data_IF_281287571160
#
_entry.id   IF_281287571160
#
_cell.length_a   1.000
_cell.length_b   1.000
_cell.length_c   1.000
_cell.angle_alpha   90.00
_cell.angle_beta   90.00
_cell.angle_gamma   90.00
#
_symmetry.space_group_name_H-M   'P 1'
#
loop_
_entity.id
_entity.type
_entity.pdbx_description
1 polymer ?
#
# COMPACT_ATOMS: atom_id res chain seq x y z
N UNK A 1 10.25 28.75 -0.47
CA UNK A 1 8.66 28.98 1.09
C UNK A 1 7.97 27.44 0.72
N UNK A 2 7.89 27.96 2.26
CA UNK A 2 7.54 26.45 2.62
C UNK A 2 6.32 26.56 2.24
N UNK A 3 5.51 24.89 2.07
CA UNK A 3 4.23 24.95 1.75
C UNK A 3 3.31 24.49 2.86
N UNK A 4 2.57 25.30 3.24
CA UNK A 4 1.78 25.83 4.39
C UNK A 4 0.79 25.19 3.85
N UNK A 5 -0.29 25.12 4.35
CA UNK A 5 -2.18 24.71 4.54
C UNK A 5 -2.65 24.69 6.17
N UNK A 6 -3.76 25.03 5.83
CA UNK A 6 -5.10 24.67 6.88
C UNK A 6 -5.65 23.85 6.33
N UNK A 7 -5.98 23.30 5.15
CA UNK A 7 -6.63 22.63 4.54
C UNK A 7 -6.60 20.95 4.65
N UNK A 8 -7.44 20.22 5.39
CA UNK A 8 -7.32 18.69 5.72
C UNK A 8 -7.26 17.81 4.33
N UNK A 9 -7.66 17.93 3.35
CA UNK A 9 -7.49 17.53 1.75
C UNK A 9 -6.46 17.76 1.60
N UNK A 10 -5.66 18.79 1.33
CA UNK A 10 -4.37 19.35 0.94
C UNK A 10 -3.36 19.04 1.31
N UNK A 11 -3.58 18.67 2.99
CA UNK A 11 -3.17 17.51 3.61
C UNK A 11 -2.51 15.87 3.47
N UNK A 12 -3.96 15.52 2.98
CA UNK A 12 -4.39 14.01 2.83
C UNK A 12 -3.63 13.67 1.52
N UNK A 13 -4.36 14.43 0.86
CA UNK A 13 -3.37 14.46 -0.76
C UNK A 13 -1.83 14.45 -0.71
N UNK A 14 -1.28 15.62 -0.03
CA UNK A 14 0.29 15.71 -0.06
C UNK A 14 0.75 14.43 0.65
N UNK A 15 -0.01 13.62 1.79
CA UNK A 15 0.38 12.69 2.72
C UNK A 15 -0.19 11.24 1.08
N UNK A 16 -0.49 11.03 0.42
CA UNK A 16 -0.95 10.30 -0.63
C UNK A 16 0.27 9.88 -1.33
N UNK A 17 0.72 11.12 -2.13
CA UNK A 17 1.46 11.14 -2.66
C UNK A 17 2.99 11.34 -2.23
N UNK A 18 3.44 11.35 -0.81
CA UNK A 18 4.46 10.67 -0.20
C UNK A 18 4.36 9.27 0.76
N UNK A 19 3.60 8.86 0.26
CA UNK A 19 3.45 7.47 0.96
C UNK A 19 3.13 6.74 -0.53
N UNK A 20 2.51 6.74 -1.33
CA UNK A 20 2.56 5.98 -2.60
C UNK A 20 3.85 5.64 -3.32
N UNK A 21 4.94 7.69 -3.40
CA UNK A 21 5.92 7.08 -4.34
C UNK A 21 7.08 6.65 -3.95
N UNK A 22 7.28 5.35 -4.14
CA UNK A 22 8.59 4.55 -3.92
C UNK A 22 9.69 5.15 -5.38
N UNK A 23 11.06 5.09 -4.83
CA UNK A 23 11.58 4.88 -5.81
C UNK A 23 12.42 3.55 -5.85
N UNK A 24 12.24 2.90 -7.29
CA UNK A 24 12.87 2.02 -7.28
C UNK A 24 14.61 1.97 -7.68
N UNK A 25 15.17 0.97 -7.72
CA UNK A 25 16.52 0.81 -7.76
C UNK A 25 16.95 0.70 -9.29
N UNK A 26 17.88 1.05 -10.09
CA UNK A 26 17.77 0.17 -11.58
C UNK A 26 17.86 -1.29 -11.46
N UNK A 27 16.67 -1.68 -12.47
CA UNK A 27 16.67 -2.61 -12.20
C UNK A 27 15.41 -3.96 -12.11
N UNK A 28 14.95 -2.84 -10.56
CA UNK A 28 14.02 -3.44 -9.40
C UNK A 28 12.52 -3.48 -10.37
N UNK A 29 11.68 -4.36 -9.81
CA UNK A 29 10.54 -4.36 -10.68
C UNK A 29 9.23 -4.23 -9.42
N UNK A 30 8.35 -3.83 -9.45
CA UNK A 30 6.93 -4.06 -8.38
C UNK A 30 6.26 -5.51 -8.62
N UNK A 31 6.28 -6.23 -7.76
CA UNK A 31 6.03 -7.67 -8.48
C UNK A 31 4.46 -7.12 -7.60
N UNK A 32 3.93 -6.89 -6.62
CA UNK A 32 2.60 -6.89 -5.96
C UNK A 32 2.92 -5.21 -5.07
N UNK A 33 1.57 -4.83 -4.58
CA UNK A 33 1.44 -3.90 -3.63
C UNK A 33 0.19 -3.35 -3.02
N UNK A 34 0.24 -3.25 -1.84
CA UNK A 34 -0.66 -3.01 -0.66
C UNK A 34 -1.24 -1.71 -0.07
N UNK A 35 -2.05 -0.75 -0.20
CA UNK A 35 -2.16 0.78 0.48
C UNK A 35 -3.36 0.66 1.08
N UNK A 36 -3.50 1.38 2.10
CA UNK A 36 -4.70 1.65 2.97
C UNK A 36 -4.60 3.10 3.27
N UNK A 37 -5.78 3.92 2.73
CA UNK A 37 -5.53 5.26 3.31
C UNK A 37 -7.38 5.50 4.15
N UNK A 38 -7.02 5.68 5.34
CA UNK A 38 -8.25 6.01 6.33
C UNK A 38 -8.50 7.08 6.00
N UNK A 39 -9.75 7.19 5.67
CA UNK A 39 -10.46 8.44 5.98
C UNK A 39 -11.01 8.98 7.43
N UNK A 40 -11.44 8.07 8.49
CA UNK A 40 -11.76 8.68 9.64
C UNK A 40 -10.63 8.38 10.52
N UNK A 41 -9.85 7.39 10.71
CA UNK A 41 -8.87 6.66 11.81
C UNK A 41 -8.12 6.03 11.14
N UNK A 42 -6.65 6.09 11.43
CA UNK A 42 -5.98 5.12 10.79
C UNK A 42 -4.37 5.75 10.46
N UNK A 43 -3.07 5.24 9.87
CA UNK A 43 -2.45 5.29 9.37
C UNK A 43 -2.25 5.17 8.13
N UNK A 44 -2.60 6.19 7.12
CA UNK A 44 -2.15 5.70 5.32
C UNK A 44 -0.56 5.32 5.21
N UNK A 45 -0.47 4.12 4.80
CA UNK A 45 0.24 3.14 4.42
C UNK A 45 0.41 2.30 3.18
N UNK A 46 1.50 2.48 2.64
CA UNK A 46 1.70 1.29 1.53
C UNK A 46 2.80 0.43 1.96
N UNK A 47 2.42 -0.80 1.03
CA UNK A 47 3.78 -2.19 1.17
C UNK A 47 3.58 -2.02 -0.40
N UNK A 48 5.04 -2.24 -0.78
CA UNK A 48 5.33 -2.84 -1.85
C UNK A 48 6.02 -4.29 -2.08
N UNK A 49 6.11 -5.12 -2.82
CA UNK A 49 6.98 -6.17 -3.22
C UNK A 49 7.79 -5.85 -4.47
N UNK A 50 9.25 -5.83 -4.14
CA UNK A 50 9.94 -5.72 -5.25
C UNK A 50 10.64 -6.95 -5.76
N UNK A 51 11.56 -7.66 -6.76
CA UNK A 51 12.05 -8.25 -7.33
C UNK A 51 13.36 -7.48 -8.06
N UNK A 52 14.32 -7.54 -6.99
CA UNK A 52 15.49 -7.30 -7.41
C UNK A 52 17.05 -8.09 -8.67
N UNK A 53 17.31 -7.26 -8.81
CA UNK A 53 17.84 -7.70 -10.29
C UNK A 53 18.90 -9.27 -9.89
N UNK A 54 18.87 -9.38 -8.69
CA UNK A 54 19.37 -10.93 -8.03
C UNK A 54 18.58 -11.95 -7.99
N UNK A 55 17.50 -11.45 -8.06
CA UNK A 55 16.11 -12.48 -7.91
C UNK A 55 15.56 -12.40 -6.50
N UNK A 56 15.78 -11.26 -5.38
CA UNK A 56 15.72 -11.62 -4.09
C UNK A 56 14.53 -10.53 -4.64
N UNK A 57 14.00 -10.68 -3.64
CA UNK A 57 12.36 -10.14 -3.43
C UNK A 57 12.31 -9.11 -1.83
N UNK A 58 12.23 -7.89 -1.51
CA UNK A 58 12.08 -7.03 -1.16
C UNK A 58 10.87 -6.68 -0.70
N UNK A 59 10.29 -6.06 0.38
CA UNK A 59 9.37 -5.68 1.17
C UNK A 59 9.29 -4.11 1.63
N UNK A 60 9.31 -3.22 0.89
CA UNK A 60 9.53 -1.72 1.17
C UNK A 60 8.05 -1.37 1.48
N UNK A 61 8.44 -0.45 2.80
CA UNK A 61 7.11 0.29 3.79
C UNK A 61 7.27 1.30 3.49
N UNK A 62 5.86 2.15 3.66
CA UNK A 62 5.77 3.29 3.74
C UNK A 62 4.40 4.01 4.68
N UNK A 63 4.78 4.31 5.63
CA UNK A 63 3.38 5.05 6.53
C UNK A 63 3.58 6.22 7.30
N UNK A 64 2.42 7.01 6.76
CA UNK A 64 2.76 8.80 7.87
C UNK A 64 2.53 8.17 8.88
N UNK A 65 3.80 9.08 10.15
CA UNK A 65 3.67 9.12 10.99
C UNK A 65 2.61 10.12 12.16
N UNK A 66 1.53 9.68 11.84
CA UNK A 66 0.01 10.82 12.53
C UNK A 66 0.41 11.17 13.35
N UNK A 67 1.00 10.46 14.41
CA UNK A 67 1.09 10.81 15.91
C UNK A 67 1.91 11.81 15.88
N UNK A 68 3.24 11.38 15.50
CA UNK A 68 4.56 12.88 15.52
C UNK A 68 3.29 14.02 14.49
N UNK A 69 3.28 13.85 13.42
CA UNK A 69 2.89 15.52 13.16
C UNK A 69 1.74 16.02 14.07
N UNK A 70 0.73 14.91 14.10
CA UNK A 70 -0.11 15.62 14.79
C UNK A 70 0.44 17.06 15.77
N UNK A 71 0.91 16.17 16.67
CA UNK A 71 1.85 16.66 17.91
C UNK A 71 2.31 18.45 17.58
N UNK A 72 3.05 17.79 16.28
CA UNK A 72 3.84 19.45 15.62
C UNK A 72 2.85 20.51 15.10
N UNK A 73 1.63 19.75 14.78
CA UNK A 73 0.77 21.13 14.00
C UNK A 73 -0.13 21.89 15.04
N UNK A 74 0.25 23.21 15.31
CA UNK A 74 -0.19 23.67 16.19
C UNK A 74 -1.63 24.75 15.26
N UNK A 75 -2.45 24.62 15.65
CA UNK A 75 -4.05 25.32 14.85
C UNK A 75 -4.32 24.71 13.86
N UNK A 76 -4.26 23.11 13.82
CA UNK A 76 -4.42 23.17 12.13
C UNK A 76 -3.85 23.62 11.46
N UNK A 77 -2.90 24.14 11.36
CA UNK A 77 -1.36 24.41 10.29
C UNK A 77 -0.82 23.66 10.25
N UNK A 78 -0.64 23.27 8.69
CA UNK A 78 0.01 22.05 8.55
C UNK A 78 1.43 22.32 7.24
N UNK A 79 2.55 22.11 7.92
CA UNK A 79 3.75 22.07 7.30
C UNK A 79 3.68 21.12 6.26
N UNK A 80 3.16 20.93 4.88
CA UNK A 80 3.08 19.67 4.08
C UNK A 80 5.25 19.28 3.88
N UNK A 81 5.89 20.30 3.40
CA UNK A 81 6.92 19.91 3.61
C UNK A 81 7.94 18.83 4.84
N UNK A 82 7.21 19.17 6.10
CA UNK A 82 8.06 18.77 6.88
C UNK A 82 6.61 17.39 7.15
N UNK A 83 6.40 16.38 6.72
CA UNK A 83 5.73 15.28 6.51
C UNK A 83 6.67 13.99 7.18
N UNK A 84 6.21 13.29 8.38
CA UNK A 84 7.18 12.17 8.54
C UNK A 84 6.43 11.36 8.25
N UNK A 85 7.80 10.56 7.07
CA UNK A 85 7.14 9.70 6.42
C UNK A 85 7.93 8.19 7.25
N UNK A 86 7.75 7.13 8.08
CA UNK A 86 8.19 6.16 8.28
C UNK A 86 8.62 5.18 6.91
N UNK A 87 10.13 4.65 6.90
CA UNK A 87 10.38 4.08 5.90
C UNK A 87 10.83 2.69 6.47
N UNK A 88 10.58 1.42 5.89
CA UNK A 88 11.34 0.71 6.16
C UNK A 88 11.53 -0.70 5.22
N UNK A 89 12.42 -1.85 5.29
CA UNK A 89 12.88 -2.64 4.12
C UNK A 89 13.11 -3.32 4.85
N UNK A 90 12.43 -4.83 3.87
CA UNK A 90 12.79 -6.10 4.21
C UNK A 90 13.64 -6.99 3.16
N UNK A 91 14.27 -7.53 3.44
CA UNK A 91 14.26 -8.94 2.45
C UNK A 91 13.37 -10.35 2.65
N UNK A 92 12.69 -10.49 1.98
CA UNK A 92 11.09 -11.47 1.62
C UNK A 92 11.98 -12.57 2.72
N UNK A 93 11.66 -13.79 3.36
CA UNK A 93 12.23 -15.14 3.30
C UNK A 93 12.54 -15.89 2.58
N UNK A 94 13.18 -17.32 2.32
CA UNK A 94 12.73 -17.91 1.19
C UNK A 94 11.49 -18.63 1.39
N UNK A 95 11.15 -19.10 2.63
CA UNK A 95 9.75 -19.35 2.98
C UNK A 95 8.56 -18.48 2.38
N UNK A 96 8.43 -17.36 2.79
CA UNK A 96 7.48 -15.76 1.86
C UNK A 96 8.06 -15.67 0.52
N UNK A 97 8.95 -16.19 0.01
CA UNK A 97 9.18 -16.26 -1.41
C UNK A 97 8.43 -17.56 -1.55
N UNK A 98 8.28 -18.40 -1.68
CA UNK A 98 7.86 -19.78 -1.74
C UNK A 98 6.48 -19.50 -2.29
N UNK A 99 5.79 -18.77 -0.80
CA UNK A 99 4.66 -19.04 -0.92
C UNK A 99 3.90 -17.69 -2.19
N UNK A 100 4.37 -16.64 -2.13
CA UNK A 100 4.49 -15.45 -3.02
C UNK A 100 4.64 -16.12 -4.52
N UNK A 101 5.70 -16.95 -4.88
CA UNK A 101 5.54 -17.26 -6.09
C UNK A 101 4.80 -18.73 -6.71
N UNK A 102 4.06 -19.16 -5.47
CA UNK A 102 3.48 -19.75 -5.84
C UNK A 102 1.48 -19.76 -6.31
N UNK A 103 1.51 -18.88 -5.06
CA UNK A 103 0.33 -18.29 -6.06
C UNK A 103 0.32 -17.13 -6.63
N UNK A 104 1.26 -16.43 -7.34
CA UNK A 104 1.32 -16.05 -8.24
C UNK A 104 1.16 -16.51 -9.36
N UNK A 105 1.81 -18.20 -9.35
CA UNK A 105 1.66 -18.58 -10.40
C UNK A 105 -0.12 -19.19 -10.82
N UNK A 106 -0.69 -19.63 -9.71
CA UNK A 106 -1.59 -19.99 -9.48
C UNK A 106 -3.05 -18.65 -10.38
N UNK A 107 -2.68 -17.67 -9.94
CA UNK A 107 -3.10 -16.24 -10.61
C UNK A 107 -2.49 -15.93 -12.39
N UNK A 108 -1.53 -16.40 -12.31
CA UNK A 108 -1.55 -16.42 -13.80
C UNK A 108 -2.37 -17.22 -14.45
N UNK A 109 -2.92 -18.45 -14.26
CA UNK A 109 -3.64 -19.25 -14.68
C UNK A 109 -5.22 -19.34 -15.39
N UNK A 110 -5.81 -18.04 -14.65
CA UNK A 110 -6.98 -17.66 -14.23
C UNK A 110 -7.37 -16.54 -14.93
N UNK A 111 -8.38 -16.24 -15.25
CA UNK A 111 -8.78 -15.03 -15.73
C UNK A 111 -9.13 -14.32 -14.23
N UNK A 112 -8.44 -12.65 -13.58
CA UNK A 112 -8.80 -12.35 -12.70
C UNK A 112 -9.63 -10.77 -13.30
N UNK A 113 -10.71 -11.23 -11.89
CA UNK A 113 -11.97 -10.03 -12.22
C UNK A 113 -11.71 -8.48 -12.53
N UNK A 114 -12.55 -8.41 -13.57
CA UNK A 114 -12.30 -6.42 -13.99
C UNK A 114 -12.23 -5.73 -12.85
N UNK A 115 -13.23 -6.19 -11.51
CA UNK A 115 -13.69 -5.24 -10.95
C UNK A 115 -13.83 -6.23 -9.40
N UNK A 116 -13.55 -5.34 -8.35
CA UNK A 116 -13.72 -6.28 -7.22
C UNK A 116 -14.34 -5.75 -6.23
N UNK A 117 -14.90 -4.51 -6.47
CA UNK A 117 -16.05 -3.63 -6.22
C UNK A 117 -17.51 -4.13 -5.75
N UNK A 118 -18.05 -4.50 -4.62
CA UNK A 118 -19.41 -4.84 -4.29
C UNK A 118 -20.25 -3.39 -3.69
N UNK A 119 -20.85 -3.21 -5.19
CA UNK A 119 -21.76 -1.77 -4.78
C UNK A 119 -22.71 -1.69 -4.07
N UNK A 120 -23.48 -2.94 -3.52
CA UNK A 120 -24.54 -2.93 -2.62
C UNK A 120 -24.02 -2.55 -1.31
N UNK A 121 -22.89 -2.94 -0.35
CA UNK A 121 -22.36 -2.69 0.67
C UNK A 121 -20.69 -1.63 1.02
N UNK A 122 -20.86 -0.86 1.46
CA UNK A 122 -19.75 -0.05 1.72
C UNK A 122 -19.08 0.30 3.05
N UNK A 123 -17.57 0.09 2.76
CA UNK A 123 -17.23 -0.01 3.90
C UNK A 123 -17.06 1.62 5.08
N UNK A 124 -17.93 1.19 6.60
CA UNK A 124 -18.27 2.37 6.86
C UNK A 124 -17.36 3.29 7.45
N UNK A 125 -15.98 3.01 7.74
CA UNK A 125 -14.98 3.60 7.90
C UNK A 125 -14.10 4.81 6.97
N UNK A 126 -15.09 4.52 5.75
CA UNK A 126 -14.57 5.12 4.43
C UNK A 126 -13.39 5.01 3.72
N UNK A 127 -12.46 3.66 4.48
CA UNK A 127 -10.81 3.49 3.65
C UNK A 127 -10.81 3.30 2.64
N UNK A 128 -10.19 3.98 1.40
CA UNK A 128 -9.46 3.65 0.59
C UNK A 128 -8.84 2.92 0.42
N UNK A 129 -8.93 1.32 -0.35
CA UNK A 129 -7.83 0.39 -0.66
C UNK A 129 -7.28 0.33 -2.20
N UNK A 130 -5.95 -0.23 -1.72
CA UNK A 130 -5.93 0.03 -3.40
C UNK A 130 -4.99 -1.38 -3.37
N UNK A 131 -4.88 -2.49 -4.03
CA UNK A 131 -4.04 -3.63 -4.39
C UNK A 131 -3.34 -3.59 -6.12
N UNK A 132 -2.22 -3.72 -6.33
CA UNK A 132 -2.03 -4.49 -7.55
C UNK A 132 -1.07 -5.54 -7.73
N UNK A 133 -1.14 -6.15 -8.74
CA UNK A 133 -0.07 -7.20 -9.55
C UNK A 133 0.14 -7.38 -10.20
N UNK A 134 1.31 -7.17 -10.45
CA UNK A 134 2.17 -7.25 -12.13
C UNK A 134 2.78 -8.73 -12.15
N UNK A 135 2.25 -9.57 -13.34
CA UNK A 135 2.32 -10.87 -13.24
C UNK A 135 3.00 -10.88 -14.69
N UNK A 136 3.92 -12.01 -15.42
CA UNK A 136 4.42 -11.79 -16.72
C UNK A 136 3.11 -11.86 -17.91
N UNK A 137 2.17 -11.83 -17.69
CA UNK A 137 0.83 -11.68 -18.79
C UNK A 137 -0.61 -10.93 -18.39
N UNK A 138 -0.27 -10.40 -17.61
CA UNK A 138 -1.22 -9.21 -16.75
C UNK A 138 -0.83 -8.48 -15.87
N UNK A 139 -1.00 -7.43 -15.76
CA UNK A 139 -0.90 -6.41 -14.94
C UNK A 139 -2.81 -5.99 -14.35
N UNK A 140 -2.55 -5.96 -12.99
CA UNK A 140 -4.29 -5.37 -12.69
C UNK A 140 -3.53 -4.58 -10.86
N UNK A 141 -5.00 -3.57 -11.14
CA UNK A 141 -4.77 -2.70 -10.15
C UNK A 141 -6.35 -2.32 -9.62
N UNK A 142 -6.24 -2.94 -8.49
CA UNK A 142 -7.96 -2.49 -7.85
C UNK A 142 -7.77 -1.65 -6.89
N UNK A 143 -9.04 -0.44 -7.10
CA UNK A 143 -9.52 0.31 -6.27
C UNK A 143 -10.33 0.30 -5.63
N UNK A 144 -10.80 0.65 -4.19
CA UNK A 144 -12.07 -0.10 -3.77
C UNK A 144 -12.40 0.84 -2.63
N UNK A 145 -13.60 0.93 -2.00
CA UNK A 145 -14.14 1.37 -0.32
C UNK A 145 -15.36 0.79 -0.37
N UNK A 146 -15.58 0.06 -0.17
CA UNK A 146 -16.60 -0.96 -0.70
C UNK A 146 -16.26 -2.33 -0.05
N UNK A 147 -17.13 -3.13 0.51
CA UNK A 147 -16.66 -4.10 0.67
C UNK A 147 -16.42 -5.43 -0.34
N UNK A 148 -16.22 -6.20 -0.25
CA UNK A 148 -15.60 -7.20 -1.40
C UNK A 148 -14.89 -8.72 -1.27
N UNK A 149 -15.81 -9.41 -1.68
CA UNK A 149 -15.85 -11.10 -1.64
C UNK A 149 -14.94 -11.40 -2.18
N UNK A 150 -14.81 -10.69 -3.72
CA UNK A 150 -13.67 -11.11 -4.71
C UNK A 150 -11.89 -10.85 -4.12
N UNK A 151 -12.21 -9.86 -3.53
CA UNK A 151 -10.52 -9.99 -2.15
C UNK A 151 -10.10 -11.12 -2.12
N UNK A 152 -11.20 -12.42 -1.63
CA UNK A 152 -10.45 -13.53 -1.23
C UNK A 152 -9.13 -14.10 -2.02
N UNK A 153 -9.93 -13.84 -2.92
CA UNK A 153 -8.91 -14.62 -4.40
C UNK A 153 -6.89 -14.14 -4.27
N UNK A 154 -6.67 -12.72 -3.22
CA UNK A 154 -5.84 -12.11 -3.12
C UNK A 154 -5.37 -11.94 -1.99
N UNK A 155 -6.10 -13.17 -1.06
CA UNK A 155 -6.19 -12.95 0.44
C UNK A 155 -4.66 -13.43 0.96
N UNK A 156 -4.10 -14.46 0.33
CA UNK A 156 -2.84 -14.61 0.76
C UNK A 156 -2.01 -14.42 0.69
N UNK A 157 -2.08 -13.47 -0.72
CA UNK A 157 -0.80 -12.68 -0.96
C UNK A 157 -0.99 -11.06 -0.11
N UNK A 158 -2.18 -10.43 0.23
CA UNK A 158 -2.30 -9.45 0.78
C UNK A 158 -1.88 -9.99 2.55
N UNK A 159 -1.77 -10.95 3.08
CA UNK A 159 -1.29 -11.58 4.26
C UNK A 159 -0.22 -11.34 4.03
N UNK A 160 0.58 -12.01 3.42
CA UNK A 160 1.77 -12.26 3.25
C UNK A 160 2.50 -10.69 3.21
N UNK A 161 1.71 -9.88 2.50
CA UNK A 161 2.44 -8.09 2.35
C UNK A 161 2.42 -7.92 3.77
N UNK A 162 1.36 -8.11 4.46
CA UNK A 162 0.83 -7.19 5.43
C UNK A 162 1.61 -8.17 7.15
N UNK A 163 2.00 -9.25 6.71
CA UNK A 163 2.61 -9.93 7.78
C UNK A 163 3.89 -9.09 8.00
N UNK A 164 4.80 -8.74 6.77
CA UNK A 164 6.30 -8.13 6.95
C UNK A 164 6.08 -6.62 7.91
N UNK A 165 4.40 -6.44 8.34
CA UNK A 165 4.73 -5.12 9.01
C UNK A 165 3.65 -5.18 9.70
N UNK A 166 3.60 -5.93 10.38
CA UNK A 166 1.83 -6.53 11.25
C UNK A 166 2.26 -5.85 12.91
N UNK A 167 3.42 -5.58 13.10
CA UNK A 167 4.12 -4.67 14.19
C UNK A 167 3.90 -3.32 14.23
N UNK A 168 3.69 -2.45 12.73
CA UNK A 168 3.47 -1.13 12.43
C UNK A 168 2.11 -0.79 12.10
N UNK A 169 2.00 -1.79 11.37
CA UNK A 169 -0.36 -1.12 11.28
C UNK A 169 -1.33 -1.80 11.88
#
# INVERSE_FOLDING_TARGET
>A
MERISNDIQVLMNAVELKVENFELKSGEKIIAYLSEFPTISGFPYKIILVEASDGNIHSKFRQWDTSYNISQWTHGIYNLDRLKIIIDEKILSIADQTILKNELSKLTQIKLPESIRDEKAMILDGSKWKFGISLANKNVDYVWTASTEKINLFVPIIELIRKQYLDRI
#
